data_IF_352935314621
#
_entry.id   IF_352935314621
#
_cell.length_a   1.000
_cell.length_b   1.000
_cell.length_c   1.000
_cell.angle_alpha   90.00
_cell.angle_beta   90.00
_cell.angle_gamma   90.00
#
_symmetry.space_group_name_H-M   'P 1'
#
loop_
_entity.id
_entity.type
_entity.pdbx_description
1 polymer ?
#
# COMPACT_ATOMS: atom_id res chain seq x y z
N UNK A 1 22.67 -31.02 -27.53
CA UNK A 1 22.12 -30.24 -26.51
C UNK A 1 21.75 -28.90 -27.27
N UNK A 2 22.86 -28.46 -28.07
CA UNK A 2 22.68 -27.23 -28.91
C UNK A 2 21.32 -27.01 -29.53
N UNK A 3 20.72 -28.10 -30.34
CA UNK A 3 19.48 -27.84 -31.46
C UNK A 3 18.14 -27.83 -29.95
N UNK A 4 18.07 -27.82 -29.17
CA UNK A 4 16.94 -27.80 -28.07
C UNK A 4 17.52 -26.45 -27.43
N UNK A 5 18.34 -25.91 -27.26
CA UNK A 5 18.84 -24.26 -26.77
C UNK A 5 18.74 -23.13 -28.03
N UNK A 6 18.71 -23.60 -29.08
CA UNK A 6 18.41 -22.80 -30.07
C UNK A 6 16.59 -22.39 -30.35
N UNK A 7 16.21 -23.66 -30.32
CA UNK A 7 14.61 -23.91 -30.55
C UNK A 7 14.26 -23.35 -29.22
N UNK A 8 14.70 -23.08 -27.85
CA UNK A 8 14.39 -22.77 -27.08
C UNK A 8 14.44 -20.98 -26.91
N UNK A 9 15.38 -20.68 -27.62
CA UNK A 9 15.73 -19.18 -27.40
C UNK A 9 15.68 -18.59 -28.89
N UNK A 10 15.36 -19.07 -29.94
CA UNK A 10 15.27 -18.48 -31.75
C UNK A 10 13.92 -19.18 -32.15
N UNK A 11 13.61 -20.16 -31.54
CA UNK A 11 12.10 -20.99 -32.38
C UNK A 11 11.42 -19.75 -32.78
N UNK A 12 10.81 -19.65 -31.84
CA UNK A 12 9.67 -18.15 -31.91
C UNK A 12 9.78 -17.21 -32.66
N UNK A 13 10.90 -16.31 -31.93
CA UNK A 13 11.57 -15.11 -32.78
C UNK A 13 12.03 -15.25 -34.59
N UNK A 14 12.90 -16.54 -34.85
CA UNK A 14 13.07 -16.80 -36.29
C UNK A 14 11.46 -17.31 -36.87
N UNK A 15 10.69 -17.99 -36.48
CA UNK A 15 9.75 -18.84 -37.01
C UNK A 15 8.73 -17.56 -37.45
N UNK A 16 8.24 -16.59 -36.47
CA UNK A 16 7.65 -15.28 -36.94
C UNK A 16 8.12 -14.56 -38.12
N UNK A 17 10.10 -14.34 -37.87
CA UNK A 17 10.54 -13.38 -38.79
C UNK A 17 10.14 -14.33 -40.53
N UNK A 18 10.83 -15.38 -39.95
CA UNK A 18 11.03 -16.04 -41.55
C UNK A 18 9.37 -16.01 -42.11
N UNK A 19 8.07 -16.26 -40.69
CA UNK A 19 6.63 -16.45 -41.71
C UNK A 19 6.56 -14.50 -42.14
N UNK A 20 7.45 -13.61 -41.67
CA UNK A 20 7.38 -12.20 -42.40
C UNK A 20 7.83 -12.35 -43.39
N UNK A 21 9.35 -12.84 -43.84
CA UNK A 21 10.05 -12.92 -45.27
C UNK A 21 9.31 -13.72 -46.19
N UNK A 22 9.16 -14.45 -45.68
CA UNK A 22 7.95 -15.48 -46.73
C UNK A 22 6.51 -14.87 -47.40
N UNK A 23 6.26 -14.06 -46.98
CA UNK A 23 4.75 -13.06 -46.73
C UNK A 23 5.63 -12.04 -47.82
N UNK A 24 6.36 -10.80 -47.54
CA UNK A 24 6.85 -9.82 -48.03
C UNK A 24 8.04 -10.03 -49.11
N UNK A 25 8.46 -11.35 -49.28
CA UNK A 25 8.73 -11.92 -50.37
C UNK A 25 10.58 -10.40 -50.66
N UNK A 26 10.99 -10.14 -49.83
CA UNK A 26 12.13 -8.87 -49.96
C UNK A 26 13.09 -9.29 -51.15
N UNK A 27 13.54 -8.44 -51.85
CA UNK A 27 14.90 -8.61 -53.00
C UNK A 27 15.94 -9.34 -52.16
N UNK A 28 16.27 -8.99 -51.21
CA UNK A 28 17.37 -8.90 -49.84
C UNK A 28 16.56 -9.76 -48.75
N UNK A 29 16.04 -11.36 -48.76
CA UNK A 29 16.02 -11.79 -46.96
C UNK A 29 16.71 -11.86 -45.91
N UNK A 30 17.85 -12.00 -46.55
CA UNK A 30 19.32 -11.91 -45.20
C UNK A 30 18.80 -10.69 -44.55
N UNK A 31 19.00 -9.91 -45.30
CA UNK A 31 19.29 -7.91 -44.99
C UNK A 31 17.69 -8.01 -44.13
N UNK A 32 16.50 -8.03 -44.36
CA UNK A 32 15.30 -7.81 -44.00
C UNK A 32 15.25 -8.45 -42.67
N UNK A 33 15.50 -10.11 -42.66
CA UNK A 33 15.36 -10.55 -41.23
C UNK A 33 16.40 -10.29 -40.77
N UNK A 34 17.36 -9.83 -40.70
CA UNK A 34 18.41 -9.10 -39.62
C UNK A 34 17.69 -7.46 -39.42
N UNK A 35 17.32 -6.73 -40.37
CA UNK A 35 16.35 -5.83 -39.52
C UNK A 35 15.02 -5.81 -39.02
N UNK A 36 14.41 -7.21 -39.16
CA UNK A 36 13.20 -7.63 -38.40
C UNK A 36 13.65 -7.93 -37.29
N UNK A 37 14.86 -9.06 -36.82
CA UNK A 37 15.12 -9.60 -35.84
C UNK A 37 15.60 -8.32 -34.63
N UNK A 38 16.21 -7.13 -35.02
CA UNK A 38 16.82 -6.23 -34.76
C UNK A 38 15.72 -5.54 -34.07
N UNK A 39 14.47 -4.80 -34.23
CA UNK A 39 13.30 -4.80 -34.05
C UNK A 39 12.72 -5.41 -33.21
N UNK A 40 12.43 -6.58 -33.44
CA UNK A 40 12.04 -7.79 -32.47
C UNK A 40 11.96 -7.92 -31.11
N UNK A 41 13.35 -7.60 -30.99
CA UNK A 41 13.92 -7.78 -29.57
C UNK A 41 13.65 -6.46 -28.82
N UNK A 42 13.48 -5.45 -29.06
CA UNK A 42 13.41 -3.90 -28.52
C UNK A 42 11.63 -4.07 -28.25
N UNK A 43 11.07 -4.91 -29.32
CA UNK A 43 9.35 -4.95 -29.12
C UNK A 43 9.07 -5.83 -27.95
N UNK A 44 10.03 -6.86 -28.42
CA UNK A 44 9.72 -8.15 -27.01
C UNK A 44 10.27 -7.91 -25.53
N UNK A 45 11.22 -6.78 -25.34
CA UNK A 45 11.12 -6.44 -23.83
C UNK A 45 10.19 -5.88 -23.50
N UNK A 46 9.60 -4.77 -24.36
CA UNK A 46 8.74 -3.98 -23.80
C UNK A 46 7.10 -4.76 -23.48
N UNK A 47 6.71 -5.85 -24.42
CA UNK A 47 5.84 -6.58 -24.13
C UNK A 47 5.68 -7.55 -22.72
N UNK A 48 7.40 -7.71 -22.89
CA UNK A 48 7.44 -8.70 -21.59
C UNK A 48 7.10 -7.87 -19.76
N UNK A 49 7.70 -6.68 -20.26
CA UNK A 49 7.98 -5.82 -19.08
C UNK A 49 6.29 -5.22 -18.85
N UNK A 50 5.54 -5.11 -19.71
CA UNK A 50 4.29 -4.84 -20.00
C UNK A 50 3.44 -5.97 -19.29
N UNK A 51 3.83 -6.77 -19.42
CA UNK A 51 2.94 -8.23 -18.60
C UNK A 51 3.24 -8.64 -17.62
N UNK A 52 4.63 -8.09 -17.29
CA UNK A 52 4.99 -7.99 -15.73
C UNK A 52 4.73 -7.59 -14.82
N UNK A 53 4.12 -6.21 -15.19
CA UNK A 53 3.81 -5.03 -14.62
C UNK A 53 2.24 -5.26 -14.41
N UNK A 54 1.53 -6.12 -15.50
CA UNK A 54 0.15 -6.05 -15.43
C UNK A 54 -0.03 -7.03 -14.24
N UNK A 55 0.87 -8.04 -14.21
CA UNK A 55 0.64 -9.38 -13.06
C UNK A 55 0.99 -8.89 -11.66
N UNK A 56 2.06 -7.99 -11.74
CA UNK A 56 2.51 -7.27 -10.44
C UNK A 56 1.37 -6.21 -9.94
N UNK A 57 0.68 -5.79 -10.69
CA UNK A 57 -0.56 -4.96 -10.47
C UNK A 57 -1.80 -5.73 -9.65
N UNK A 58 -2.11 -6.73 -10.70
CA UNK A 58 -3.24 -7.92 -10.01
C UNK A 58 -2.63 -8.24 -8.68
N UNK A 59 -1.23 -8.59 -8.51
CA UNK A 59 -1.05 -9.22 -7.48
C UNK A 59 -1.40 -8.29 -6.05
N UNK A 60 -0.53 -6.70 -6.45
CA UNK A 60 -1.03 -5.82 -5.10
C UNK A 60 -2.16 -5.56 -5.20
N UNK A 61 -3.58 -5.25 -5.88
CA UNK A 61 -4.86 -5.25 -6.07
C UNK A 61 -5.36 -6.49 -5.22
N UNK A 62 -5.28 -7.72 -5.28
CA UNK A 62 -6.03 -8.75 -4.69
C UNK A 62 -5.52 -9.06 -2.91
N UNK A 63 -3.82 -8.42 -3.04
CA UNK A 63 -3.55 -8.24 -1.52
C UNK A 63 -4.00 -7.20 -0.80
N UNK A 64 -4.37 -6.23 -1.51
CA UNK A 64 -4.77 -5.11 -0.91
C UNK A 64 -6.48 -5.33 -0.46
N UNK A 65 -6.91 -5.96 -1.36
CA UNK A 65 -8.46 -6.46 -1.21
C UNK A 65 -8.61 -7.29 -0.35
N UNK A 66 -7.58 -8.49 0.24
CA UNK A 66 -7.32 -9.49 1.39
C UNK A 66 -7.47 -8.34 2.64
N UNK A 67 -6.50 -7.40 2.52
CA UNK A 67 -5.77 -6.49 3.82
C UNK A 67 -7.38 -5.77 3.93
N UNK A 68 -8.25 -4.81 3.40
CA UNK A 68 -9.58 -4.84 3.31
C UNK A 68 -10.46 -5.75 4.58
N UNK A 69 -10.47 -6.89 3.84
CA UNK A 69 -11.44 -7.55 4.38
C UNK A 69 -10.73 -8.39 5.58
N UNK A 70 -9.91 -7.80 5.61
CA UNK A 70 -9.16 -8.76 7.26
C UNK A 70 -8.90 -6.98 8.53
N UNK A 71 -9.18 -6.07 8.00
CA UNK A 71 -9.25 -5.08 8.90
C UNK A 71 -10.73 -4.55 8.96
N UNK A 72 -11.53 -5.33 8.54
CA UNK A 72 -13.03 -4.98 8.28
C UNK A 72 -13.42 -6.16 9.75
N UNK A 73 -12.77 -7.43 9.42
CA UNK A 73 -13.01 -8.64 10.30
C UNK A 73 -12.28 -7.80 11.69
N UNK A 74 -11.11 -7.48 11.80
CA UNK A 74 -10.64 -6.86 12.95
C UNK A 74 -11.61 -6.06 13.83
N UNK A 75 -12.06 -4.74 13.16
CA UNK A 75 -12.70 -3.69 13.75
C UNK A 75 -14.25 -4.57 14.52
N UNK A 76 -14.58 -5.56 13.53
CA UNK A 76 -15.75 -6.25 13.99
C UNK A 76 -15.83 -6.97 15.34
N UNK A 77 -14.81 -7.78 14.86
CA UNK A 77 -14.13 -8.37 16.62
C UNK A 77 -14.01 -7.49 17.95
N UNK A 78 -13.16 -6.01 17.78
CA UNK A 78 -13.23 -5.09 18.76
C UNK A 78 -14.21 -4.32 18.91
N UNK A 79 -15.38 -3.91 18.08
CA UNK A 79 -16.43 -3.62 18.54
C UNK A 79 -17.42 -4.72 19.41
N UNK A 80 -17.64 -5.88 19.18
CA UNK A 80 -17.79 -7.04 19.61
C UNK A 80 -17.41 -7.25 21.13
N UNK A 81 -15.84 -6.94 21.93
CA UNK A 81 -15.10 -7.12 22.93
C UNK A 81 -14.95 -5.76 23.47
N UNK A 82 -15.63 -4.47 22.60
CA UNK A 82 -15.87 -3.40 23.43
C UNK A 82 -17.61 -3.27 24.04
N UNK A 83 -18.26 -3.66 23.24
CA UNK A 83 -19.64 -4.16 24.13
C UNK A 83 -20.42 -5.05 24.55
N UNK A 84 -18.97 -6.28 24.64
CA UNK A 84 -19.34 -7.31 25.92
C UNK A 84 -19.10 -6.57 27.31
N UNK A 85 -17.39 -5.85 27.10
CA UNK A 85 -17.29 -5.40 28.25
C UNK A 85 -18.10 -3.93 28.70
N UNK A 86 -18.62 -3.30 27.80
CA UNK A 86 -19.32 -2.60 28.11
C UNK A 86 -20.79 -2.65 29.33
N UNK A 87 -21.17 -4.14 28.44
CA UNK A 87 -22.14 -4.65 29.39
C UNK A 87 -21.75 -5.24 30.27
N UNK A 88 -20.92 -5.98 30.77
CA UNK A 88 -20.24 -6.38 31.95
C UNK A 88 -19.73 -5.77 33.29
N UNK A 89 -19.48 -4.29 32.39
CA UNK A 89 -19.15 -3.43 33.17
C UNK A 89 -20.62 -2.56 34.19
N UNK A 90 -21.47 -2.66 33.46
CA UNK A 90 -22.92 -1.98 33.61
C UNK A 90 -23.71 -2.41 35.32
N UNK A 91 -23.79 -3.10 35.56
CA UNK A 91 -24.03 -3.73 37.00
C UNK A 91 -23.08 -3.10 38.30
N UNK A 92 -22.29 -2.09 38.47
CA UNK A 92 -22.33 -2.09 40.10
C UNK A 92 -22.00 -0.15 40.17
N UNK A 93 -22.46 0.19 39.46
CA UNK A 93 -22.75 2.18 39.94
C UNK A 93 -23.87 2.46 40.37
N UNK A 94 -24.77 1.32 40.34
CA UNK A 94 -26.33 2.35 40.96
C UNK A 94 -26.09 1.47 42.39
N UNK A 95 -25.00 1.20 43.37
CA UNK A 95 -25.16 1.55 44.62
C UNK A 95 -24.28 1.63 45.58
N UNK A 96 -23.52 2.54 44.52
CA UNK A 96 -22.46 3.80 45.96
C UNK A 96 -23.78 5.26 45.72
N UNK A 97 -24.18 5.41 45.33
CA UNK A 97 -24.54 6.79 45.53
C UNK A 97 -25.69 7.11 46.28
N UNK A 98 -26.53 6.09 47.02
CA UNK A 98 -26.75 5.93 48.53
C UNK A 98 -26.27 5.74 49.07
N UNK A 99 -26.27 6.85 50.25
CA UNK A 99 -25.18 6.85 51.95
C UNK A 99 -24.16 7.15 51.57
N UNK A 100 -23.65 8.42 51.72
CA UNK A 100 -22.84 9.82 52.07
C UNK A 100 -23.12 11.42 52.13
N UNK A 101 -24.35 11.24 52.14
CA UNK A 101 -24.54 12.87 52.70
C UNK A 101 -25.43 13.16 53.79
N UNK A 102 -24.55 12.23 54.74
CA UNK A 102 -24.76 13.02 56.05
C UNK A 102 -23.44 12.87 56.81
N UNK A 103 -23.22 13.59 56.53
CA UNK A 103 -21.94 13.62 58.43
C UNK A 103 -21.14 15.40 57.77
N UNK A 104 -20.97 16.30 58.57
CA UNK A 104 -20.17 17.47 58.62
C UNK A 104 -20.24 18.46 57.73
N UNK A 105 -20.89 19.64 57.98
CA UNK A 105 -20.94 20.97 57.89
C UNK A 105 -19.56 21.60 58.97
N UNK A 106 -18.75 21.99 58.58
CA UNK A 106 -17.69 23.32 58.89
C UNK A 106 -16.55 23.33 58.98
N UNK A 107 -16.79 24.78 57.87
CA UNK A 107 -15.29 26.01 58.34
C UNK A 107 -14.04 25.59 57.89
N UNK A 108 -13.31 26.00 56.72
CA UNK A 108 -12.57 27.15 57.29
C UNK A 108 -12.15 28.29 55.98
N UNK A 109 -12.52 29.45 56.25
CA UNK A 109 -12.08 30.62 54.89
C UNK A 109 -10.60 31.07 54.30
N UNK A 110 -10.50 31.32 53.61
CA UNK A 110 -9.64 32.45 52.87
C UNK A 110 -8.31 32.25 53.00
N UNK A 111 -7.21 32.82 51.97
CA UNK A 111 -6.62 32.39 50.84
C UNK A 111 -4.94 32.75 51.70
N UNK A 112 -4.11 32.25 50.62
CA UNK A 112 -2.33 32.51 50.14
C UNK A 112 -2.11 31.02 49.75
N UNK A 113 -1.06 31.50 48.56
CA UNK A 113 -0.31 32.50 47.34
C UNK A 113 0.32 31.73 46.41
N UNK A 114 0.97 31.95 45.38
CA UNK A 114 2.06 32.19 44.39
C UNK A 114 2.70 30.96 44.89
N UNK A 115 3.11 30.54 43.62
CA UNK A 115 4.49 30.79 42.63
C UNK A 115 4.56 30.12 41.10
N UNK A 116 5.13 30.24 40.54
CA UNK A 116 5.76 29.89 39.24
C UNK A 116 5.71 29.57 37.95
N UNK A 117 5.42 30.56 37.02
CA UNK A 117 5.63 30.82 36.34
C UNK A 117 7.00 29.79 34.91
N UNK A 118 6.30 30.02 33.53
CA UNK A 118 6.64 29.11 32.71
C UNK A 118 6.67 27.92 32.43
N UNK A 119 6.31 27.44 30.71
CA UNK A 119 7.24 27.40 29.36
C UNK A 119 5.68 26.95 29.12
N UNK A 120 5.46 27.65 27.96
CA UNK A 120 6.02 27.83 26.60
C UNK A 120 5.56 26.70 25.37
N UNK A 121 4.66 27.60 24.60
CA UNK A 121 4.28 26.79 23.26
C UNK A 121 5.16 26.50 22.25
N UNK A 122 4.86 25.53 21.14
CA UNK A 122 5.53 25.52 19.82
C UNK A 122 6.72 24.37 19.88
N UNK A 123 6.91 24.46 18.26
CA UNK A 123 6.45 24.46 17.04
C UNK A 123 5.86 23.25 16.10
N UNK A 124 5.29 23.18 14.82
CA UNK A 124 5.32 24.16 14.41
C UNK A 124 6.21 23.35 12.91
N UNK A 125 5.65 22.54 12.24
CA UNK A 125 6.36 21.73 11.35
C UNK A 125 6.06 22.57 9.89
N UNK A 126 7.62 23.15 9.66
CA UNK A 126 8.19 23.97 8.53
C UNK A 126 8.33 23.14 7.21
N UNK A 127 7.80 23.45 5.56
CA UNK A 127 7.85 22.66 4.80
C UNK A 127 9.34 23.99 3.99
N UNK A 128 10.26 23.10 3.64
CA UNK A 128 11.06 23.67 2.22
C UNK A 128 10.96 22.59 1.25
N UNK A 129 10.42 24.12 -0.17
CA UNK A 129 10.54 23.53 -1.31
C UNK A 129 11.65 24.47 -1.76
N UNK A 130 13.15 24.37 -2.05
CA UNK A 130 14.08 24.57 -3.13
C UNK A 130 13.59 24.56 -4.36
N UNK A 131 13.88 26.13 -4.83
CA UNK A 131 13.67 25.94 -6.44
C UNK A 131 14.59 25.89 -7.43
N UNK A 132 14.80 25.84 -8.61
CA UNK A 132 15.61 25.44 -9.77
C UNK A 132 15.78 26.91 -10.66
N UNK A 133 17.20 27.15 -10.82
CA UNK A 133 17.24 28.20 -11.54
C UNK A 133 17.36 28.17 -13.35
N UNK A 134 16.93 29.01 -13.61
CA UNK A 134 17.02 29.31 -15.19
C UNK A 134 17.28 28.74 -15.94
#
# INVERSE_FOLDING_TARGET
METDYLKRCFGTCLGQALAEVAKVRPSDPIEYLAHWLYHYRNASRAKEEDSREKIRLKEEYDNSLKETEMTEMLKQEECQIQQKYDKCHQPLVSVASSTMKTVFIQENTKPVEKDGLRQESLPGTSNMVPGMPQ
#
